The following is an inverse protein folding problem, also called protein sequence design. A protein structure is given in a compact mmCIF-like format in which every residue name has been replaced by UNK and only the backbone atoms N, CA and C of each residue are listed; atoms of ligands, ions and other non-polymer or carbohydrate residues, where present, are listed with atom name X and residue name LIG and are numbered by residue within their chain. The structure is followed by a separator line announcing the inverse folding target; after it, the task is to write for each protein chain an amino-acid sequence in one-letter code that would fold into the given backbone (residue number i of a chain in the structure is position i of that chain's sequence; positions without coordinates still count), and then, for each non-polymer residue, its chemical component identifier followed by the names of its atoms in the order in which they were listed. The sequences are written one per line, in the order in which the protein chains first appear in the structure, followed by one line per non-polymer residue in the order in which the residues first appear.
data_IF_349665709898
#
_entry.id   IF_349665709898
#
_cell.length_a   1.000
_cell.length_b   1.000
_cell.length_c   1.000
_cell.angle_alpha   90.00
_cell.angle_beta   90.00
_cell.angle_gamma   90.00
#
_symmetry.space_group_name_H-M   'P 1'
#
loop_
_entity.id
_entity.type
_entity.pdbx_description
1 polymer ?
#
# COMPACT_ATOMS: atom_id res chain seq x y z
N UNK A 1 26.48 32.09 64.76
CA UNK A 1 25.17 31.52 64.13
C UNK A 1 25.43 32.39 63.11
N UNK A 2 25.99 32.00 62.12
CA UNK A 2 26.38 32.65 60.06
C UNK A 2 24.96 32.33 59.94
N UNK A 3 24.24 33.76 59.39
CA UNK A 3 23.33 33.90 58.29
C UNK A 3 23.46 33.35 57.02
N UNK A 4 22.67 32.33 56.93
CA UNK A 4 23.04 31.71 55.03
C UNK A 4 21.83 32.62 54.59
N UNK A 5 22.36 33.88 54.36
CA UNK A 5 21.49 34.15 52.47
C UNK A 5 21.40 33.78 52.04
N UNK A 6 20.13 33.47 51.23
CA UNK A 6 20.05 32.59 49.69
C UNK A 6 20.19 33.64 49.03
N UNK A 7 21.40 33.24 48.11
CA UNK A 7 21.81 34.18 46.83
C UNK A 7 20.90 34.13 46.13
N UNK A 8 20.21 35.33 46.09
CA UNK A 8 18.63 35.53 45.21
C UNK A 8 19.72 36.18 43.70
N UNK A 9 20.48 35.29 43.40
CA UNK A 9 21.00 36.09 42.03
C UNK A 9 20.85 35.07 40.98
N UNK A 10 19.83 35.45 40.01
CA UNK A 10 19.66 35.43 38.64
C UNK A 10 19.34 34.35 38.15
N UNK A 11 18.20 33.72 38.64
CA UNK A 11 17.62 33.10 37.71
C UNK A 11 16.90 34.17 36.10
N UNK A 12 17.87 35.03 35.66
CA UNK A 12 17.62 35.91 34.62
C UNK A 12 17.16 35.21 33.39
N UNK A 13 15.48 35.18 33.58
CA UNK A 13 14.63 35.06 32.38
C UNK A 13 14.86 35.45 30.69
N UNK A 14 16.22 36.54 30.76
CA UNK A 14 16.45 36.50 29.24
C UNK A 14 17.71 35.18 28.97
N UNK A 15 18.25 34.60 30.08
CA UNK A 15 19.26 33.52 29.63
C UNK A 15 18.22 32.34 29.61
N UNK A 16 17.42 31.68 30.11
CA UNK A 16 16.59 30.86 30.31
C UNK A 16 15.86 30.88 29.41
N UNK A 17 15.34 31.92 28.26
CA UNK A 17 15.10 32.02 27.33
C UNK A 17 15.80 32.04 26.01
N UNK A 18 17.20 32.12 26.26
CA UNK A 18 18.01 31.90 25.33
C UNK A 18 18.32 30.12 25.24
N UNK A 19 18.53 29.53 26.49
CA UNK A 19 18.79 28.11 26.64
C UNK A 19 17.50 27.63 25.88
N UNK A 20 16.24 27.59 26.26
CA UNK A 20 14.92 27.45 25.47
C UNK A 20 14.83 27.72 24.29
N UNK A 21 15.28 28.63 23.63
CA UNK A 21 15.32 28.81 21.58
C UNK A 21 16.20 27.50 21.24
N UNK A 22 17.92 27.86 22.26
CA UNK A 22 18.72 27.04 21.87
C UNK A 22 18.28 25.23 22.00
N UNK A 23 17.53 24.76 22.70
CA UNK A 23 16.95 23.61 23.04
C UNK A 23 15.66 23.32 22.23
N UNK A 24 15.12 23.88 22.12
CA UNK A 24 14.07 23.76 20.65
C UNK A 24 14.49 24.37 19.36
N UNK A 25 15.39 24.72 19.05
CA UNK A 25 16.21 25.07 17.99
C UNK A 25 16.88 23.21 17.69
N UNK A 26 17.95 22.80 18.21
CA UNK A 26 18.56 21.75 18.69
C UNK A 26 16.88 20.70 18.69
N UNK A 27 16.14 20.68 19.01
CA UNK A 27 15.08 19.85 19.10
C UNK A 27 14.76 19.69 17.29
N UNK A 28 14.20 20.68 16.90
CA UNK A 28 13.64 21.03 15.51
C UNK A 28 14.89 20.43 14.67
N UNK A 29 16.37 20.79 14.88
CA UNK A 29 16.73 20.51 13.52
C UNK A 29 17.13 18.70 13.45
N UNK A 30 17.40 18.06 15.00
CA UNK A 30 17.27 16.62 15.06
C UNK A 30 15.94 16.29 14.43
N UNK A 31 14.42 16.90 14.89
CA UNK A 31 13.49 16.03 14.09
C UNK A 31 13.25 16.35 12.93
N UNK A 32 13.36 17.18 12.24
CA UNK A 32 14.02 17.77 10.91
C UNK A 32 14.44 16.17 10.34
N UNK A 33 16.12 16.11 10.30
CA UNK A 33 17.33 15.14 10.50
C UNK A 33 16.45 13.76 10.29
N UNK A 34 15.81 13.37 11.07
CA UNK A 34 14.79 11.42 11.45
C UNK A 34 13.67 12.10 10.26
N UNK A 35 12.99 13.41 10.12
CA UNK A 35 11.96 13.33 9.50
C UNK A 35 12.24 13.31 8.31
N UNK A 36 13.55 13.80 7.64
CA UNK A 36 14.20 13.10 6.13
C UNK A 36 14.17 11.45 5.96
N UNK A 37 14.62 10.80 7.17
CA UNK A 37 15.18 9.37 7.64
C UNK A 37 13.57 8.65 7.36
N UNK A 38 12.94 9.06 8.35
CA UNK A 38 11.82 8.30 8.15
C UNK A 38 10.77 8.46 6.91
N UNK A 39 11.24 9.51 6.30
CA UNK A 39 10.77 9.46 4.79
C UNK A 39 11.22 9.08 3.76
N UNK A 40 11.96 8.22 3.51
CA UNK A 40 12.53 7.06 3.02
C UNK A 40 11.79 5.63 2.78
N UNK A 41 10.99 5.76 1.68
CA UNK A 41 10.25 4.38 0.90
C UNK A 41 11.48 3.58 0.77
N UNK A 42 10.68 2.27 1.36
CA UNK A 42 11.56 0.94 1.22
C UNK A 42 11.65 0.38 -0.08
N UNK A 43 13.15 -0.18 0.09
CA UNK A 43 13.05 -0.54 -1.44
C UNK A 43 12.08 -2.16 -2.32
N UNK A 44 11.99 -2.48 -3.00
CA UNK A 44 11.30 -3.31 -3.40
C UNK A 44 12.37 -4.69 -3.00
N UNK A 45 11.73 -5.67 -2.48
CA UNK A 45 12.73 -6.96 -2.05
C UNK A 45 12.16 -8.10 -3.69
N UNK A 46 13.30 -8.85 -3.13
CA UNK A 46 13.22 -9.86 -4.19
C UNK A 46 12.28 -11.42 -3.56
N UNK A 47 10.92 -11.68 -4.16
CA UNK A 47 9.95 -12.10 -3.83
C UNK A 47 10.43 -13.69 -3.64
N UNK A 48 11.25 -14.19 -4.20
CA UNK A 48 11.64 -15.94 -4.21
C UNK A 48 12.36 -15.73 -3.21
N UNK A 49 13.40 -14.88 -3.04
CA UNK A 49 14.79 -15.09 -1.75
C UNK A 49 14.05 -14.88 -0.30
N UNK A 50 12.51 -13.97 -0.10
CA UNK A 50 11.37 -13.87 0.51
C UNK A 50 11.33 -15.06 1.30
N UNK A 51 10.17 -15.76 0.49
CA UNK A 51 10.09 -17.00 0.41
C UNK A 51 10.73 -17.93 0.99
N UNK A 52 11.87 -17.88 0.52
CA UNK A 52 13.14 -19.44 1.19
C UNK A 52 13.49 -18.60 2.43
N UNK A 53 13.48 -17.71 2.71
CA UNK A 53 14.02 -17.25 4.20
C UNK A 53 12.73 -17.64 4.93
N UNK A 54 11.76 -17.29 4.98
CA UNK A 54 10.60 -17.30 5.89
C UNK A 54 10.29 -18.97 5.83
N UNK A 55 10.47 -19.99 4.62
CA UNK A 55 10.50 -21.01 4.49
C UNK A 55 11.59 -21.96 5.45
N UNK A 56 13.12 -21.68 5.23
CA UNK A 56 13.88 -21.64 5.74
C UNK A 56 13.75 -21.91 7.52
N UNK A 57 13.20 -20.57 8.02
CA UNK A 57 13.31 -20.16 9.15
C UNK A 57 12.15 -21.03 9.89
N UNK A 58 11.47 -21.97 9.61
CA UNK A 58 9.94 -22.42 9.87
C UNK A 58 10.65 -23.91 9.02
N UNK A 59 11.88 -24.58 8.92
CA UNK A 59 11.86 -25.91 7.85
C UNK A 59 10.93 -26.40 7.43
N UNK A 60 10.42 -25.40 6.38
CA UNK A 60 9.87 -26.00 5.44
C UNK A 60 9.77 -25.98 4.11
N UNK A 61 9.49 -27.06 2.98
CA UNK A 61 9.65 -26.33 1.54
C UNK A 61 8.70 -24.93 0.95
N UNK A 62 9.40 -24.70 -0.10
CA UNK A 62 8.34 -24.09 -0.26
C UNK A 62 7.53 -24.21 -1.66
N UNK A 63 6.43 -24.27 -1.88
CA UNK A 63 4.97 -24.91 -2.18
C UNK A 63 4.29 -23.63 -3.12
N UNK A 64 3.48 -23.99 -3.89
CA UNK A 64 2.78 -23.26 -4.42
C UNK A 64 1.68 -22.67 -3.08
N UNK A 65 1.89 -21.10 -3.48
CA UNK A 65 1.20 -20.18 -2.77
C UNK A 65 1.74 -19.52 -1.55
N UNK A 66 2.97 -20.19 -0.93
CA UNK A 66 4.10 -19.99 0.21
C UNK A 66 4.92 -18.40 -0.58
N UNK A 67 4.82 -18.33 -1.59
CA UNK A 67 5.84 -17.26 -2.21
C UNK A 67 4.58 -15.31 -1.89
N UNK A 68 3.45 -16.11 -2.27
CA UNK A 68 2.23 -14.99 -2.11
C UNK A 68 2.34 -14.67 -0.61
N UNK A 69 1.93 -15.77 -0.02
CA UNK A 69 1.93 -15.09 1.66
C UNK A 69 2.83 -14.91 2.51
N UNK A 70 4.11 -15.02 1.68
CA UNK A 70 5.34 -14.74 2.47
C UNK A 70 5.46 -13.28 2.39
N UNK A 71 4.96 -12.22 0.74
CA UNK A 71 5.10 -11.27 0.09
C UNK A 71 4.44 -10.62 1.09
N UNK A 72 3.29 -11.39 1.32
CA UNK A 72 2.27 -10.14 2.09
C UNK A 72 2.27 -9.98 3.75
N UNK A 73 3.16 -11.29 3.99
CA UNK A 73 3.57 -11.59 5.46
C UNK A 73 4.87 -10.13 5.73
N UNK A 74 5.60 -10.00 4.31
CA UNK A 74 6.99 -8.81 4.23
C UNK A 74 6.37 -7.08 4.30
N UNK A 75 5.81 -7.69 3.31
CA UNK A 75 5.14 -5.93 3.26
C UNK A 75 4.03 -5.58 4.50
N UNK A 76 3.25 -6.41 4.95
CA UNK A 76 2.85 -6.05 6.30
C UNK A 76 3.87 -5.75 7.58
N UNK A 77 5.03 -6.96 7.46
CA UNK A 77 6.51 -6.12 8.43
C UNK A 77 7.12 -4.89 8.48
N UNK A 78 7.24 -4.42 7.13
CA UNK A 78 7.99 -3.46 6.76
C UNK A 78 7.09 -2.31 6.57
N UNK A 79 5.60 -2.53 6.73
CA UNK A 79 4.65 -1.55 7.05
C UNK A 79 5.23 -1.21 8.69
N UNK A 80 5.07 -2.05 9.07
CA UNK A 80 5.25 -2.11 10.58
C UNK A 80 6.64 -1.75 11.37
N UNK A 81 7.72 -2.10 10.78
CA UNK A 81 9.24 -2.01 10.92
C UNK A 81 10.09 -1.12 10.16
N UNK A 82 9.41 -0.34 9.29
CA UNK A 82 9.94 0.87 8.46
C UNK A 82 10.83 1.88 9.32
N UNK A 83 11.92 2.24 9.23
CA UNK A 83 12.28 3.81 9.49
C UNK A 83 11.11 4.37 10.02
N UNK A 84 10.72 4.97 11.71
CA UNK A 84 9.86 5.37 12.36
C UNK A 84 8.57 5.02 12.49
N UNK A 85 8.73 3.63 12.35
CA UNK A 85 7.42 2.59 12.90
C UNK A 85 6.22 2.69 11.82
N UNK A 86 5.01 2.59 12.06
CA UNK A 86 3.59 2.51 11.49
C UNK A 86 3.01 4.38 11.55
N UNK A 87 3.38 4.97 10.56
CA UNK A 87 3.43 6.39 11.32
C UNK A 87 1.84 6.92 10.80
N UNK A 88 1.10 6.01 10.07
CA UNK A 88 -0.02 6.52 10.02
C UNK A 88 -1.42 7.48 11.15
N UNK A 89 -1.12 6.42 12.45
CA UNK A 89 -1.87 6.74 12.98
C UNK A 89 -0.81 7.68 14.03
N UNK A 90 0.27 8.39 14.21
CA UNK A 90 1.12 9.04 15.05
C UNK A 90 0.26 10.17 15.26
N UNK A 91 0.50 11.01 16.52
CA UNK A 91 -0.09 12.09 17.39
C UNK A 91 1.05 12.64 17.68
N UNK A 92 2.45 12.63 17.54
CA UNK A 92 3.69 13.51 18.09
C UNK A 92 4.18 13.54 16.89
N UNK A 93 4.76 15.03 16.88
CA UNK A 93 6.17 15.37 15.53
C UNK A 93 7.43 14.08 16.25
N UNK A 94 8.17 13.96 15.06
CA UNK A 94 8.17 14.09 13.68
C UNK A 94 6.82 13.27 12.44
N UNK A 95 6.65 12.72 13.20
CA UNK A 95 5.18 11.69 12.61
C UNK A 95 3.82 13.23 11.79
N UNK A 96 3.55 13.60 12.68
CA UNK A 96 2.66 14.47 12.50
C UNK A 96 2.83 15.67 11.13
N UNK A 97 3.96 16.19 11.27
CA UNK A 97 4.85 16.93 10.46
C UNK A 97 4.66 16.36 8.18
N UNK A 98 4.92 14.93 8.55
CA UNK A 98 5.12 13.43 7.82
C UNK A 98 4.28 13.30 7.33
N UNK A 99 3.42 13.91 5.90
CA UNK A 99 2.09 13.72 5.52
C UNK A 99 2.36 12.42 4.72
N UNK A 100 3.45 12.76 3.63
CA UNK A 100 3.70 12.03 2.09
C UNK A 100 4.05 10.07 3.10
N UNK A 101 4.66 10.09 3.59
CA UNK A 101 4.82 8.45 4.43
C UNK A 101 3.24 8.09 4.86
N UNK A 102 2.32 8.65 5.90
CA UNK A 102 1.31 8.02 5.99
C UNK A 102 0.59 7.57 4.78
N UNK A 103 0.51 8.19 4.55
CA UNK A 103 -0.15 8.20 2.60
C UNK A 103 0.13 7.21 1.76
N UNK A 104 1.70 7.29 2.18
CA UNK A 104 2.18 5.73 0.76
C UNK A 104 2.07 4.51 1.81
N UNK A 105 1.62 4.82 3.08
CA UNK A 105 1.62 3.74 4.12
C UNK A 105 0.06 2.86 3.89
N UNK A 106 -0.85 4.33 3.62
CA UNK A 106 -2.34 3.84 3.24
C UNK A 106 -2.18 2.85 1.97
N UNK A 107 -1.92 3.12 1.15
CA UNK A 107 -1.46 2.70 0.16
C UNK A 107 -0.92 1.35 0.04
N UNK A 108 -0.02 0.83 0.29
CA UNK A 108 0.29 -0.61 0.72
C UNK A 108 -0.45 -0.93 1.70
N UNK A 109 -1.14 -0.84 2.69
CA UNK A 109 -2.18 -1.57 3.57
C UNK A 109 -3.53 -1.39 2.31
N UNK A 110 -4.08 -0.55 1.68
CA UNK A 110 -5.43 -1.41 1.00
C UNK A 110 -4.86 -2.23 0.39
N UNK A 111 -3.90 -2.65 -0.33
CA UNK A 111 -3.48 -3.61 -1.10
C UNK A 111 -3.46 -4.60 -0.69
N UNK A 112 -2.29 -4.74 0.73
CA UNK A 112 -2.46 -6.04 1.28
C UNK A 112 -4.18 -6.52 1.81
N UNK A 113 -5.18 -5.60 2.30
CA UNK A 113 -6.26 -5.27 2.33
C UNK A 113 -7.12 -6.26 1.38
N UNK A 114 -6.44 -6.09 0.61
CA UNK A 114 -7.77 -6.39 -0.67
C UNK A 114 -6.98 -8.16 -1.11
N UNK A 115 -5.63 -8.14 -0.86
CA UNK A 115 -5.22 -9.66 -1.42
C UNK A 115 -5.33 -10.38 0.44
N UNK A 116 -5.33 -10.05 1.16
CA UNK A 116 -5.75 -10.79 2.38
C UNK A 116 -7.65 -11.13 1.97
N UNK A 117 -7.92 -10.26 1.44
CA UNK A 117 -9.37 -10.74 1.37
C UNK A 117 -9.64 -11.71 0.08
N UNK A 118 -8.69 -11.26 -1.08
CA UNK A 118 -8.00 -12.63 -2.14
C UNK A 118 -8.04 -13.80 -1.77
N UNK A 119 -6.96 -13.85 0.02
CA UNK A 119 -6.52 -15.19 0.19
C UNK A 119 -7.81 -15.69 1.03
N UNK A 120 -8.13 -15.06 1.51
CA UNK A 120 -9.83 -15.59 2.11
C UNK A 120 -10.71 -16.56 1.41
N UNK A 121 -11.49 -15.51 0.59
CA UNK A 121 -12.28 -15.41 -0.44
C UNK A 121 -11.90 -16.85 -1.61
N UNK A 122 -10.83 -16.59 -2.31
CA UNK A 122 -11.07 -17.53 -3.42
C UNK A 122 -9.49 -18.21 -3.48
N UNK A 123 -8.25 -17.86 -3.13
CA UNK A 123 -6.75 -18.45 -3.03
C UNK A 123 -7.02 -19.41 -2.45
N UNK A 124 -7.66 -19.41 -0.95
CA UNK A 124 -7.50 -20.93 0.13
C UNK A 124 -8.68 -21.82 -0.33
N UNK A 125 -9.71 -21.74 -1.00
CA UNK A 125 -10.82 -22.22 -1.37
C UNK A 125 -10.97 -23.29 -2.64
N UNK A 126 -11.35 -24.05 -1.88
CA UNK A 126 -11.69 -25.29 -3.42
C UNK A 126 -13.04 -24.62 -4.06
N UNK A 127 -13.49 -24.78 -5.58
CA UNK A 127 -14.61 -24.39 -6.39
C UNK A 127 -15.78 -25.29 -5.36
N UNK A 128 -15.36 -26.32 -4.60
CA UNK A 128 -16.73 -27.50 -3.91
C UNK A 128 -16.90 -27.55 -2.76
N UNK A 129 -15.96 -26.86 -1.87
CA UNK A 129 -15.92 -26.67 -0.22
C UNK A 129 -15.97 -25.20 0.22
N UNK A 130 -17.34 -24.99 0.47
CA UNK A 130 -17.41 -23.37 1.41
C UNK A 130 -16.54 -22.98 2.53
N UNK A 131 -15.09 -23.70 3.32
CA UNK A 131 -14.97 -23.74 4.49
C UNK A 131 -13.78 -23.04 3.88
N UNK A 132 -13.46 -22.00 4.85
CA UNK A 132 -12.62 -21.10 4.86
C UNK A 132 -11.21 -21.38 5.69
N UNK A 133 -10.38 -21.23 5.69
CA UNK A 133 -9.19 -21.51 6.25
C UNK A 133 -9.36 -20.71 7.58
N UNK A 134 -9.00 -21.17 8.89
CA UNK A 134 -9.65 -20.49 10.33
C UNK A 134 -8.54 -19.22 10.84
N UNK A 135 -7.46 -19.40 9.53
CA UNK A 135 -6.51 -18.29 10.06
C UNK A 135 -6.34 -17.19 9.19
N UNK A 136 -6.70 -17.55 7.94
CA UNK A 136 -7.30 -16.57 7.26
C UNK A 136 -8.53 -15.52 7.35
N UNK A 137 -9.68 -16.45 7.98
CA UNK A 137 -10.88 -15.65 8.63
C UNK A 137 -10.29 -14.76 9.41
N UNK A 138 -9.74 -15.06 10.52
CA UNK A 138 -8.82 -14.08 11.65
C UNK A 138 -8.13 -13.10 11.06
N UNK A 139 -7.15 -13.61 10.44
CA UNK A 139 -5.85 -12.07 9.75
C UNK A 139 -6.76 -11.57 9.14
N UNK A 140 -7.87 -11.76 8.07
CA UNK A 140 -8.32 -10.25 7.25
C UNK A 140 -8.93 -9.59 7.82
N UNK A 141 -9.60 -10.17 8.72
CA UNK A 141 -10.48 -8.75 9.64
C UNK A 141 -9.36 -7.67 10.59
N UNK A 142 -8.08 -8.54 10.83
CA UNK A 142 -6.78 -7.67 11.63
C UNK A 142 -6.47 -6.51 10.44
N UNK A 143 -6.49 -6.82 9.36
CA UNK A 143 -5.76 -6.13 8.72
C UNK A 143 -6.74 -5.01 7.46
N UNK A 144 -7.81 -5.26 8.05
CA UNK A 144 -9.00 -4.47 8.07
C UNK A 144 -9.32 -3.43 9.05
N UNK A 145 -8.46 -3.77 10.22
CA UNK A 145 -8.53 -2.85 11.45
C UNK A 145 -8.43 -1.46 10.91
N UNK A 146 -9.20 -0.37 11.55
CA UNK A 146 -9.02 0.87 11.40
C UNK A 146 -7.22 1.44 11.62
N UNK A 147 -7.03 2.05 10.32
CA UNK A 147 -5.59 2.50 9.73
C UNK A 147 -5.39 4.03 11.05
N UNK A 148 -6.29 4.47 11.78
CA UNK A 148 -6.03 5.42 11.96
C UNK A 148 -5.91 5.66 13.79
N UNK A 149 -6.17 4.11 14.46
CA UNK A 149 -6.75 4.08 15.78
C UNK A 149 -4.67 3.78 16.46
N UNK A 150 -4.85 4.50 17.55
CA UNK A 150 -3.52 4.84 18.06
C UNK A 150 -3.37 3.92 19.42
N UNK A 151 -4.71 3.83 19.99
CA UNK A 151 -4.12 3.23 21.59
C UNK A 151 -5.03 1.81 21.86
N UNK A 152 -6.32 1.69 21.51
CA UNK A 152 -7.26 0.83 22.01
C UNK A 152 -8.54 0.04 21.00
N UNK A 153 -8.27 -0.87 20.08
CA UNK A 153 -6.85 -1.56 20.12
C UNK A 153 -6.12 -0.43 19.03
N UNK A 154 -4.16 -0.74 19.76
CA UNK A 154 -3.54 0.01 18.29
C UNK A 154 -3.70 -0.68 16.98
N UNK A 155 -3.35 -0.08 16.03
CA UNK A 155 -3.68 -1.02 14.64
C UNK A 155 -2.46 -1.40 14.44
N UNK A 156 -1.68 -1.28 14.65
CA UNK A 156 -0.05 -2.14 14.69
C UNK A 156 -0.17 -3.22 15.59
N UNK A 157 -1.17 -3.18 16.39
CA UNK A 157 -0.73 -4.81 17.22
C UNK A 157 -1.75 -5.48 16.50
N UNK A 158 -3.18 -5.27 16.10
CA UNK A 158 -4.07 -5.70 14.93
C UNK A 158 -3.25 -5.95 13.63
N UNK A 159 -2.35 -5.42 12.93
CA UNK A 159 -1.72 -6.24 11.93
C UNK A 159 -0.44 -7.15 12.53
N UNK A 160 0.04 -6.82 13.87
CA UNK A 160 0.88 -8.05 14.43
C UNK A 160 0.16 -8.88 14.60
N UNK A 161 -0.88 -9.38 14.50
CA UNK A 161 -2.06 -10.02 15.41
C UNK A 161 -2.19 -10.97 13.81
N UNK A 162 -2.22 -10.33 12.54
CA UNK A 162 -2.82 -10.66 11.80
C UNK A 162 -0.99 -11.32 10.77
N UNK A 163 -0.27 -10.83 11.19
CA UNK A 163 1.59 -11.57 10.59
C UNK A 163 1.07 -13.23 11.56
N UNK A 164 1.10 -13.17 12.62
CA UNK A 164 1.17 -14.20 13.26
C UNK A 164 -0.09 -15.06 13.30
N UNK A 165 -1.18 -15.02 12.65
CA UNK A 165 -2.09 -15.79 11.72
C UNK A 165 -1.81 -16.20 10.15
N UNK A 166 -1.01 -15.25 9.49
CA UNK A 166 -0.84 -15.39 7.63
C UNK A 166 0.26 -16.37 8.15
N UNK A 167 1.61 -16.24 9.56
CA UNK A 167 2.62 -17.28 9.65
C UNK A 167 1.65 -18.44 9.55
N UNK A 168 0.73 -18.87 10.71
CA UNK A 168 0.25 -19.96 10.75
C UNK A 168 -0.46 -20.71 9.92
N UNK A 169 -1.07 -20.21 9.06
CA UNK A 169 -1.19 -19.93 7.64
C UNK A 169 -0.33 -20.89 6.19
N UNK A 170 0.73 -20.18 6.39
CA UNK A 170 1.83 -20.33 5.62
C UNK A 170 2.36 -21.97 6.13
N UNK A 171 2.47 -22.20 7.67
CA UNK A 171 3.47 -23.04 7.69
C UNK A 171 2.53 -24.64 7.94
N UNK A 172 1.03 -24.20 7.60
CA UNK A 172 0.35 -25.35 7.15
C UNK A 172 0.22 -25.66 5.46
N UNK A 173 1.12 -24.70 4.67
CA UNK A 173 0.57 -25.20 3.62
C UNK A 173 1.88 -26.31 2.81
N UNK A 174 2.96 -26.31 3.89
CA UNK A 174 3.92 -27.62 2.96
C UNK A 174 3.39 -28.87 3.79
N UNK A 175 2.75 -28.62 4.93
CA UNK A 175 2.01 -30.16 5.48
C UNK A 175 0.86 -31.01 4.75
N UNK A 176 1.15 -32.13 4.83
CA UNK A 176 -0.03 -32.84 4.39
C UNK A 176 -0.83 -33.63 4.84
N UNK A 177 -1.94 -34.01 5.16
CA UNK A 177 -3.18 -34.33 5.78
C UNK A 177 -4.23 -33.36 6.29
N UNK A 178 -5.13 -34.34 7.31
CA UNK A 178 -6.12 -33.31 7.90
C UNK A 178 -5.69 -31.77 8.29
N UNK A 179 -4.67 -31.61 8.92
CA UNK A 179 -4.15 -29.97 9.40
C UNK A 179 -3.64 -29.43 8.35
N UNK A 180 -3.45 -29.65 6.76
CA UNK A 180 -2.87 -29.26 5.43
C UNK A 180 -3.85 -28.01 5.66
N UNK A 181 -3.62 -27.04 5.09
CA UNK A 181 -3.73 -25.38 4.29
C UNK A 181 -3.90 -26.13 3.20
N UNK A 182 -4.38 -24.71 2.37
CA UNK A 182 -4.23 -25.26 0.85
C UNK A 182 -4.24 -23.87 0.19
N UNK A 183 -3.58 -23.96 -1.10
CA UNK A 183 -3.65 -22.26 -1.96
C UNK A 183 -3.78 -22.56 -3.35
N UNK A 184 -4.72 -22.61 -4.05
CA UNK A 184 -5.49 -22.92 -5.31
C UNK A 184 -4.45 -22.15 -6.49
N UNK A 185 -3.84 -22.41 -6.78
CA UNK A 185 -2.78 -21.48 -8.39
C UNK A 185 -4.11 -21.85 -9.22
N UNK A 186 -5.30 -21.16 -9.54
CA UNK A 186 -6.07 -21.38 -10.51
C UNK A 186 -6.37 -20.17 -11.09
N UNK A 187 -6.70 -19.94 -12.44
CA UNK A 187 -7.16 -19.10 -13.52
C UNK A 187 -8.18 -18.23 -13.36
N UNK A 188 -9.20 -18.75 -12.87
CA UNK A 188 -10.63 -17.97 -11.76
C UNK A 188 -10.03 -16.96 -10.90
N UNK A 189 -9.16 -18.06 -10.09
CA UNK A 189 -8.75 -17.39 -8.43
C UNK A 189 -7.45 -16.05 -8.60
N UNK A 190 -7.00 -16.22 -9.65
CA UNK A 190 -5.85 -14.74 -10.22
C UNK A 190 -6.78 -13.82 -10.93
N UNK A 191 -7.82 -14.50 -11.56
CA UNK A 191 -8.57 -13.27 -12.31
C UNK A 191 -9.68 -12.32 -11.24
N UNK A 192 -10.16 -13.07 -10.38
CA UNK A 192 -11.00 -12.78 -9.18
C UNK A 192 -10.02 -11.34 -8.43
N UNK A 193 -9.24 -12.10 -8.15
CA UNK A 193 -8.10 -10.92 -7.46
C UNK A 193 -7.46 -9.84 -8.16
N UNK A 194 -7.27 -10.05 -10.05
CA UNK A 194 -6.47 -9.35 -10.98
C UNK A 194 -8.02 -8.09 -10.80
N UNK A 195 -9.34 -8.65 -10.83
CA UNK A 195 -10.35 -8.07 -10.76
C UNK A 195 -10.66 -7.06 -9.75
N UNK A 196 -10.50 -7.24 -8.70
CA UNK A 196 -10.06 -6.07 -7.51
C UNK A 196 -9.08 -5.10 -7.72
N UNK A 197 -7.83 -5.62 -8.14
CA UNK A 197 -7.02 -4.75 -8.68
C UNK A 197 -6.87 -3.55 -9.70
N UNK A 198 -7.92 -3.91 -10.76
CA UNK A 198 -8.40 -3.23 -12.14
C UNK A 198 -9.30 -2.10 -11.37
N UNK A 199 -10.08 -2.30 -10.69
CA UNK A 199 -11.05 -1.34 -9.56
C UNK A 199 -10.07 0.27 -8.92
N UNK A 200 -9.05 -0.46 -8.42
CA UNK A 200 -8.28 -0.05 -7.40
C UNK A 200 -7.60 0.66 -9.08
N UNK A 201 -6.42 0.61 -9.57
CA UNK A 201 -5.81 0.70 -10.62
C UNK A 201 -6.52 2.49 -10.95
N UNK A 202 -7.89 1.94 -11.72
CA UNK A 202 -8.51 2.99 -12.13
C UNK A 202 -9.28 3.99 -11.34
N UNK A 203 -9.60 3.70 -10.21
CA UNK A 203 -9.58 4.64 -9.13
C UNK A 203 -8.50 5.81 -8.91
N UNK A 204 -7.10 5.03 -8.36
CA UNK A 204 -5.85 5.68 -8.60
C UNK A 204 -5.80 6.93 -9.72
N UNK A 205 -6.04 6.14 -10.77
CA UNK A 205 -4.91 6.80 -12.01
C UNK A 205 -6.68 7.83 -12.18
N UNK A 206 -7.57 7.68 -12.13
CA UNK A 206 -8.81 8.83 -12.28
C UNK A 206 -8.45 10.04 -11.03
N UNK A 207 -7.96 9.70 -10.08
CA UNK A 207 -7.78 10.80 -8.68
C UNK A 207 -6.47 11.68 -8.87
N UNK A 208 -5.80 10.72 -9.25
CA UNK A 208 -4.04 11.67 -10.09
C UNK A 208 -4.51 12.43 -11.25
N UNK A 209 -5.31 11.90 -12.27
CA UNK A 209 -5.52 12.90 -13.33
C UNK A 209 -6.36 14.12 -12.94
N UNK A 210 -7.71 14.00 -12.11
CA UNK A 210 -8.57 14.70 -11.31
C UNK A 210 -7.35 15.70 -10.36
N UNK A 211 -6.08 15.65 -10.18
CA UNK A 211 -5.01 16.75 -9.51
C UNK A 211 -5.27 17.97 -10.09
N UNK A 212 -5.30 17.48 -11.28
CA UNK A 212 -5.07 18.74 -12.77
C UNK A 212 -5.98 19.45 -12.52
N UNK A 213 -7.12 19.16 -12.03
CA UNK A 213 -8.47 19.61 -12.67
C UNK A 213 -8.52 19.58 -14.67
N UNK A 214 -9.19 18.03 -14.00
CA UNK A 214 -9.98 17.83 -15.34
C UNK A 214 -11.26 18.47 -15.65
N UNK A 215 -11.56 19.19 -16.54
CA UNK A 215 -12.92 19.19 -17.23
C UNK A 215 -13.84 17.55 -17.56
N UNK A 216 -14.42 17.06 -17.05
CA UNK A 216 -14.79 16.13 -17.97
C UNK A 216 -16.90 16.59 -17.60
N UNK A 217 -16.97 15.02 -19.08
CA UNK A 217 -18.62 15.41 -19.34
C UNK A 217 -19.29 14.26 -18.47
N UNK A 218 -20.03 14.15 -17.84
CA UNK A 218 -20.84 13.56 -17.24
C UNK A 218 -21.24 12.07 -17.86
N UNK A 219 -20.49 11.36 -17.92
CA UNK A 219 -20.81 9.79 -18.57
C UNK A 219 -21.38 8.90 -17.75
N UNK A 220 -21.86 9.10 -16.33
CA UNK A 220 -22.12 8.50 -15.63
C UNK A 220 -23.35 7.24 -15.89
N UNK A 221 -24.32 7.42 -16.69
CA UNK A 221 -25.19 7.23 -17.19
C UNK A 221 -25.58 6.99 -18.77
N UNK A 222 -24.24 7.15 -19.56
CA UNK A 222 -24.05 7.28 -21.30
C UNK A 222 -24.02 5.69 -21.20
N UNK A 223 -24.78 5.60 -22.33
CA UNK A 223 -24.63 3.97 -22.83
C UNK A 223 -25.94 3.14 -22.40
N UNK A 224 -26.44 3.72 -21.16
CA UNK A 224 -27.83 2.80 -20.72
C UNK A 224 -28.50 3.78 -20.71
N UNK A 225 -29.72 3.36 -21.71
CA UNK A 225 -30.94 3.72 -21.71
C UNK A 225 -32.12 3.78 -20.40
N UNK A 226 -31.51 3.13 -19.07
CA UNK A 226 -32.14 2.16 -18.51
C UNK A 226 -31.53 2.69 -16.97
N UNK A 227 -30.08 2.87 -16.50
CA UNK A 227 -29.33 3.67 -15.81
C UNK A 227 -30.41 4.80 -15.00
N UNK A 228 -31.16 4.73 -13.83
CA UNK A 228 -30.93 6.34 -13.13
C UNK A 228 -30.21 6.82 -12.06
N UNK A 229 -30.20 7.73 -11.83
CA UNK A 229 -29.09 8.20 -10.84
C UNK A 229 -29.92 9.09 -9.55
N UNK A 230 -29.68 8.72 -8.54
CA UNK A 230 -30.10 9.25 -7.50
C UNK A 230 -30.74 10.71 -7.13
N UNK A 231 -29.50 11.73 -7.76
CA UNK A 231 -29.79 12.96 -7.89
C UNK A 231 -29.16 13.60 -9.21
N UNK A 232 -29.46 14.59 -9.52
CA UNK A 232 -29.42 15.56 -10.82
C UNK A 232 -27.44 15.81 -10.91
N UNK A 233 -26.64 15.41 -11.45
CA UNK A 233 -25.90 15.90 -11.91
C UNK A 233 -25.72 16.53 -12.58
N UNK A 234 -24.53 17.88 -13.04
CA UNK A 234 -24.54 18.35 -14.21
C UNK A 234 -23.93 18.28 -15.31
N UNK A 235 -24.13 18.48 -16.24
CA UNK A 235 -23.31 17.57 -17.56
C UNK A 235 -22.03 17.71 -18.03
N UNK A 236 -21.26 18.97 -17.53
CA UNK A 236 -19.93 19.24 -17.01
C UNK A 236 -19.23 18.94 -15.43
N UNK A 237 -18.57 18.20 -15.06
CA UNK A 237 -18.02 18.25 -13.63
C UNK A 237 -16.51 18.53 -13.89
N UNK A 238 -16.36 19.66 -13.26
CA UNK A 238 -15.34 20.05 -13.21
C UNK A 238 -14.53 19.20 -11.62
N UNK A 239 -13.64 18.18 -11.61
CA UNK A 239 -12.85 17.05 -10.79
C UNK A 239 -11.56 17.59 -10.51
N UNK A 240 -11.45 18.67 -9.44
CA UNK A 240 -10.26 19.10 -8.92
C UNK A 240 -9.99 18.92 -7.48
N UNK A 241 -9.12 18.14 -7.10
CA UNK A 241 -8.29 18.03 -6.00
C UNK A 241 -7.93 19.13 -5.50
N UNK A 242 -8.11 19.45 -4.02
CA UNK A 242 -7.34 20.52 -3.75
C UNK A 242 -6.00 20.46 -3.77
N UNK A 243 -5.55 21.51 -3.49
CA UNK A 243 -3.95 21.78 -3.56
C UNK A 243 -3.28 21.00 -2.62
N UNK A 244 -3.49 20.73 -1.53
CA UNK A 244 -3.36 19.98 -0.02
C UNK A 244 -3.44 18.94 0.41
N UNK A 245 -4.16 17.76 -0.90
CA UNK A 245 -4.40 16.86 -0.88
C UNK A 245 -3.88 16.03 -2.28
N UNK A 246 -2.94 16.80 -3.49
CA UNK A 246 -2.52 16.37 -4.26
C UNK A 246 -1.06 15.12 -4.02
N UNK A 247 -0.32 15.40 -3.45
CA UNK A 247 0.63 15.10 -2.62
C UNK A 247 0.43 13.72 -2.20
N UNK A 248 -0.75 13.83 -1.06
CA UNK A 248 -1.79 12.65 -0.35
C UNK A 248 -2.07 11.47 -1.52
N UNK A 249 -2.56 11.59 -2.88
CA UNK A 249 -3.16 10.95 -3.73
C UNK A 249 -1.69 10.54 -4.50
N UNK A 250 -0.94 11.39 -4.78
CA UNK A 250 0.07 10.84 -5.03
C UNK A 250 1.15 9.72 -4.19
N UNK A 251 1.09 9.84 -3.08
CA UNK A 251 1.97 9.26 -2.11
C UNK A 251 0.94 7.55 -1.72
N UNK A 252 -0.02 7.91 -2.10
CA UNK A 252 -0.92 6.81 -1.47
C UNK A 252 -0.86 6.04 -2.95
N UNK A 253 -0.98 6.63 -3.95
CA UNK A 253 -1.09 5.90 -5.82
C UNK A 253 0.10 5.15 -5.40
N UNK A 254 1.65 5.57 -4.68
CA UNK A 254 3.05 5.29 -4.87
C UNK A 254 3.16 3.78 -3.66
N UNK A 255 2.35 3.96 -2.59
CA UNK A 255 2.63 2.91 -1.59
C UNK A 255 1.56 1.51 -2.45
N UNK A 256 0.49 2.01 -3.34
CA UNK A 256 -0.32 0.94 -3.93
C UNK A 256 0.70 0.29 -4.66
N UNK A 257 0.95 1.11 -5.70
CA UNK A 257 2.15 0.62 -6.59
C UNK A 257 3.31 -0.20 -6.38
N UNK A 258 3.92 0.15 -5.39
CA UNK A 258 5.31 -0.44 -4.52
C UNK A 258 4.41 -1.56 -4.05
N UNK A 259 3.42 -1.98 -3.56
CA UNK A 259 3.00 -3.34 -2.80
C UNK A 259 2.76 -3.82 -3.65
N UNK A 260 1.66 -3.38 -4.73
CA UNK A 260 1.25 -4.31 -5.94
C UNK A 260 1.81 -4.56 -6.85
N UNK A 261 3.46 -3.88 -7.27
CA UNK A 261 4.55 -4.93 -7.88
C UNK A 261 4.84 -5.66 -6.79
N UNK A 262 5.46 -6.19 -5.68
CA UNK A 262 5.81 -7.24 -4.93
C UNK A 262 4.66 -8.47 -4.87
N UNK A 263 3.30 -8.04 -4.96
CA UNK A 263 2.48 -8.53 -4.81
C UNK A 263 2.35 -9.63 -6.61
N UNK A 264 2.50 -8.73 -7.45
CA UNK A 264 1.93 -9.21 -9.03
C UNK A 264 3.82 -10.62 -8.92
N UNK A 265 4.94 -9.82 -8.46
CA UNK A 265 6.14 -10.19 -8.83
C UNK A 265 5.58 -11.74 -8.16
N UNK A 266 5.12 -11.83 -6.54
CA UNK A 266 4.83 -13.43 -5.91
C UNK A 266 4.44 -14.07 -7.10
N UNK A 267 2.83 -13.82 -7.43
CA UNK A 267 1.57 -14.22 -7.91
C UNK A 267 2.50 -14.77 -9.68
N UNK A 268 3.35 -13.95 -10.31
CA UNK A 268 4.00 -14.47 -11.49
C UNK A 268 4.93 -15.97 -10.91
N UNK A 269 5.23 -16.48 -9.77
CA UNK A 269 5.83 -17.47 -8.78
C UNK A 269 4.70 -18.70 -9.10
N UNK A 270 3.63 -18.22 -8.00
CA UNK A 270 3.19 -19.24 -7.60
C UNK A 270 1.90 -19.47 -8.75
N UNK A 271 1.71 -18.43 -9.84
CA UNK A 271 1.04 -18.69 -10.77
C UNK A 271 1.55 -19.21 -12.05
N UNK A 272 2.75 -19.48 -11.89
CA UNK A 272 3.86 -19.82 -13.38
C UNK A 272 2.80 -20.48 -14.34
N UNK A 273 2.45 -21.97 -13.52
CA UNK A 273 1.95 -22.78 -14.84
C UNK A 273 0.91 -21.89 -15.42
N UNK A 274 -0.11 -21.39 -14.70
CA UNK A 274 -1.41 -21.29 -15.12
C UNK A 274 -1.43 -19.85 -16.19
N UNK A 275 -0.27 -19.19 -15.51
CA UNK A 275 0.43 -17.49 -16.70
C UNK A 275 0.72 -18.37 -17.90
N UNK A 276 1.75 -19.24 -17.72
CA UNK A 276 2.57 -20.31 -19.02
C UNK A 276 1.00 -20.87 -19.84
N UNK A 277 0.50 -21.54 -19.35
CA UNK A 277 -0.78 -22.34 -20.23
C UNK A 277 -1.84 -21.08 -20.86
N UNK A 278 -2.16 -20.06 -20.72
CA UNK A 278 -2.47 -19.10 -20.77
C UNK A 278 -2.02 -18.02 -21.91
N UNK A 279 -0.86 -18.44 -22.10
CA UNK A 279 0.55 -17.36 -22.48
C UNK A 279 0.42 -15.74 -21.96
N UNK A 280 0.18 -15.65 -20.93
CA UNK A 280 -0.04 -14.64 -20.07
C UNK A 280 0.99 -13.76 -19.52
N UNK A 281 2.05 -14.94 -19.05
CA UNK A 281 3.39 -14.30 -18.56
C UNK A 281 3.95 -12.78 -18.91
N UNK A 282 4.01 -12.87 -20.17
CA UNK A 282 4.41 -11.46 -20.77
C UNK A 282 3.80 -10.57 -20.32
N UNK A 283 2.35 -10.47 -20.28
CA UNK A 283 1.44 -9.19 -20.58
C UNK A 283 1.54 -8.97 -18.68
N UNK A 284 1.68 -10.07 -17.65
CA UNK A 284 2.25 -10.06 -16.28
C UNK A 284 2.96 -8.67 -16.01
N UNK A 285 4.33 -9.84 -16.77
CA UNK A 285 5.56 -9.01 -16.49
C UNK A 285 5.12 -7.19 -17.07
N UNK A 286 4.46 -6.62 -17.85
CA UNK A 286 4.36 -5.87 -19.03
C UNK A 286 3.68 -4.72 -17.55
N UNK A 287 2.63 -5.58 -17.12
CA UNK A 287 2.27 -4.80 -15.92
C UNK A 287 3.03 -4.50 -14.59
N UNK A 288 3.86 -5.44 -14.16
CA UNK A 288 4.69 -5.19 -13.59
C UNK A 288 5.67 -3.93 -13.35
N UNK A 289 6.13 -3.98 -15.33
CA UNK A 289 6.82 -2.96 -15.50
C UNK A 289 6.77 -1.58 -15.21
N UNK A 290 5.35 -1.03 -15.42
CA UNK A 290 4.62 0.11 -15.71
C UNK A 290 4.20 0.43 -13.93
N UNK A 291 4.40 -0.73 -12.96
CA UNK A 291 3.92 -0.23 -11.66
C UNK A 291 5.29 0.28 -11.18
N UNK A 292 6.85 -0.42 -11.67
CA UNK A 292 8.05 0.19 -11.05
C UNK A 292 8.23 1.36 -11.76
N UNK A 293 8.02 1.70 -13.01
CA UNK A 293 7.93 2.69 -13.80
C UNK A 293 7.13 4.23 -12.99
N UNK A 294 6.11 3.83 -12.33
CA UNK A 294 6.03 4.86 -11.51
C UNK A 294 5.75 5.13 -9.93
N UNK A 295 7.28 3.99 -9.82
CA UNK A 295 8.39 4.33 -8.29
C UNK A 295 9.24 5.32 -8.83
N UNK A 296 9.60 6.33 -10.11
CA UNK A 296 10.45 6.77 -10.35
C UNK A 296 11.07 7.81 -9.76
N UNK A 297 12.23 8.33 -9.31
CA UNK A 297 12.78 8.88 -8.42
C UNK A 297 12.25 10.40 -9.04
N UNK A 298 11.57 10.90 -7.73
CA UNK A 298 10.99 12.57 -7.66
C UNK A 298 12.45 13.42 -6.82
N UNK A 299 12.86 14.52 -7.95
CA UNK A 299 14.10 15.20 -7.46
C UNK A 299 13.34 16.23 -7.04
N UNK A 300 12.04 16.28 -6.97
CA UNK A 300 11.25 17.87 -6.67
C UNK A 300 11.28 17.40 -4.76
N UNK A 301 11.27 18.66 -4.05
CA UNK A 301 11.30 18.13 -2.84
C UNK A 301 9.87 18.96 -2.85
N UNK A 302 9.04 18.89 -3.34
CA UNK A 302 7.37 18.70 -3.76
C UNK A 302 6.71 18.54 -4.72
N UNK A 303 5.55 18.08 -4.34
CA UNK A 303 4.79 17.41 -5.78
C UNK A 303 4.11 18.47 -6.58
N UNK A 304 5.00 18.95 -7.94
CA UNK A 304 4.52 19.70 -8.77
C UNK A 304 3.28 19.23 -9.50
N UNK A 305 2.24 20.08 -9.71
CA UNK A 305 1.26 19.76 -10.78
C UNK A 305 1.07 20.70 -11.50
N UNK A 306 1.81 20.95 -12.78
CA UNK A 306 2.04 22.09 -13.42
C UNK A 306 0.41 21.89 -14.76
N UNK A 307 0.61 22.19 -15.10
CA UNK A 307 -0.54 22.07 -17.17
C UNK A 307 0.61 21.11 -17.70
N UNK A 308 -0.39 19.94 -18.21
CA UNK A 308 -0.37 19.12 -18.85
C UNK A 308 0.82 19.41 -20.19
N UNK A 309 1.02 20.60 -20.39
CA UNK A 309 1.69 21.17 -21.66
C UNK A 309 2.07 22.69 -21.06
N UNK A 310 3.03 22.85 -19.41
CA UNK A 310 3.12 23.84 -19.10
C UNK A 310 5.19 23.55 -19.34
N UNK A 311 5.51 24.51 -18.66
CA UNK A 311 6.82 24.87 -18.49
C UNK A 311 7.33 23.94 -17.43
N UNK A 312 6.42 23.74 -16.55
CA UNK A 312 6.88 22.65 -15.03
C UNK A 312 6.37 21.40 -15.19
N UNK A 313 6.94 20.45 -14.65
CA UNK A 313 6.55 19.07 -14.41
C UNK A 313 5.06 18.84 -13.67
N UNK A 314 4.56 17.60 -13.95
CA UNK A 314 3.09 17.24 -13.81
C UNK A 314 3.28 15.80 -13.53
N UNK A 315 3.94 15.54 -12.01
CA UNK A 315 4.12 14.26 -11.35
C UNK A 315 3.06 13.43 -11.24
N UNK A 316 1.60 14.21 -10.80
CA UNK A 316 0.27 12.83 -10.78
C UNK A 316 0.11 12.68 -12.57
N UNK A 317 0.21 13.45 -13.66
CA UNK A 317 0.16 12.82 -14.71
C UNK A 317 0.39 12.08 -14.89
N UNK A 318 1.92 12.03 -15.09
CA UNK A 318 3.24 11.33 -15.58
C UNK A 318 2.70 9.80 -14.38
N UNK A 319 2.17 10.00 -13.41
CA UNK A 319 2.25 8.92 -12.65
C UNK A 319 0.85 7.98 -12.99
N UNK A 320 -0.20 9.14 -13.44
CA UNK A 320 -1.80 8.23 -13.76
C UNK A 320 -1.41 7.84 -15.06
N UNK A 321 -0.20 8.15 -16.09
CA UNK A 321 0.00 8.00 -17.26
C UNK A 321 0.48 6.36 -17.39
N UNK A 322 1.58 5.93 -16.27
CA UNK A 322 1.96 4.52 -16.06
C UNK A 322 0.72 3.55 -15.63
N UNK A 323 0.03 4.24 -14.08
CA UNK A 323 -1.28 3.79 -14.24
C UNK A 323 -1.94 2.95 -14.57
N UNK A 324 -2.79 4.00 -15.55
CA UNK A 324 -3.88 3.27 -16.58
C UNK A 324 -2.96 2.83 -17.54
N UNK A 325 -1.68 2.60 -18.19
CA UNK A 325 -1.44 1.61 -18.88
C UNK A 325 -1.31 0.10 -18.00
N UNK A 326 -0.84 0.30 -17.09
CA UNK A 326 -1.14 -0.88 -16.12
C UNK A 326 -2.02 -1.68 -15.50
N UNK A 327 -3.58 -0.52 -15.66
CA UNK A 327 -4.73 -1.01 -15.72
C UNK A 327 -5.16 -1.50 -16.82
N UNK A 328 -5.13 -0.79 -18.09
CA UNK A 328 -5.43 -1.27 -19.48
C UNK A 328 -4.60 -2.93 -19.51
N UNK A 329 -3.58 -2.93 -19.32
CA UNK A 329 -2.74 -4.20 -19.58
C UNK A 329 -3.78 -5.30 -18.40
N UNK A 330 -4.14 -5.06 -17.09
CA UNK A 330 -4.77 -5.37 -16.56
C UNK A 330 -5.86 -6.64 -16.92
N UNK A 331 -6.74 -5.46 -17.42
CA UNK A 331 -8.33 -5.44 -18.25
C UNK A 331 -8.04 -7.30 -19.22
N UNK A 332 -6.84 -6.62 -20.13
CA UNK A 332 -6.44 -7.35 -21.60
C UNK A 332 -5.49 -9.00 -20.49
N UNK A 333 -5.22 -8.82 -19.65
CA UNK A 333 -4.62 -10.11 -18.85
C UNK A 333 -5.68 -10.65 -18.25
N UNK A 334 -6.91 -10.42 -18.30
CA UNK A 334 -7.67 -10.85 -17.08
C UNK A 334 -9.04 -11.89 -18.30
N UNK A 335 -8.88 -10.72 -19.45
CA UNK A 335 -8.84 -11.28 -20.91
C UNK A 335 -8.58 -12.87 -21.28
N UNK A 336 -7.50 -12.77 -21.29
CA UNK A 336 -6.91 -14.11 -20.95
C UNK A 336 -6.91 -14.93 -20.35
N UNK A 337 -6.94 -14.79 -19.36
CA UNK A 337 -6.89 -15.79 -18.29
C UNK A 337 -8.47 -16.43 -18.48
N UNK A 338 -9.52 -15.73 -18.35
CA UNK A 338 -10.90 -16.38 -18.90
C UNK A 338 -11.30 -16.70 -19.86
N UNK A 339 -10.49 -16.60 -21.59
CA UNK A 339 -10.63 -17.04 -22.58
C UNK A 339 -9.42 -18.34 -22.70
N UNK A 340 -8.76 -18.53 -22.30
CA UNK A 340 -7.55 -19.32 -22.74
C UNK A 340 -8.19 -20.76 -21.70
#
# INVERSE_FOLDING_TARGET
MGKLMPDSGSSDPRKLGKWGGIIAGAYLLIAAAVGVYWSNTPDHFDVRENAARYAAATEQDVVTGTTTVATLQETIRILLEKPGGYLHNDLFPPGVWLDNMPNWEYGVLVQSRDLARALREVLSRSQSQSKEDVDLTLAEPRINFQSKSWILPASESEYRDALRFLEAYRARLAVTGQHSAQFYARADNLSHWLGMIEKRLGSLSQRLSASVGQRRLNTDLAGDTAAAQSTNAPEEILVRTPWREIDDIFYESRGAAWALTQFLKAAEVDFADVLAKKNATVSLRQIIRELEAAQGTVWSPVILNGSGFGLWANHSLVMASYISRANAALIDLRELLAQG
#
